data_IF_626353815752
#
_entry.id   IF_626353815752
#
_cell.length_a   1.000
_cell.length_b   1.000
_cell.length_c   1.000
_cell.angle_alpha   90.00
_cell.angle_beta   90.00
_cell.angle_gamma   90.00
#
_symmetry.space_group_name_H-M   'P 1'
#
loop_
_entity.id
_entity.type
_entity.pdbx_description
1 polymer ?
#
# COMPACT_ATOMS: atom_id res chain seq x y z
N UNK A 1 -20.25 -12.46 -6.42
CA UNK A 1 -18.44 -11.57 -5.62
C UNK A 1 -17.64 -11.55 -6.34
N UNK A 2 -16.70 -10.48 -6.95
CA UNK A 2 -15.86 -10.16 -7.88
C UNK A 2 -14.76 -9.19 -7.27
N UNK A 3 -13.47 -10.00 -7.62
CA UNK A 3 -12.18 -9.21 -7.05
C UNK A 3 -11.64 -8.21 -8.21
N UNK A 4 -11.60 -7.27 -7.80
CA UNK A 4 -11.17 -6.00 -9.12
C UNK A 4 -9.74 -6.86 -9.48
N UNK A 5 -9.76 -6.97 -10.52
CA UNK A 5 -8.05 -7.05 -11.17
C UNK A 5 -7.81 -6.34 -12.22
N UNK A 6 -6.56 -5.64 -12.23
CA UNK A 6 -6.05 -4.67 -13.01
C UNK A 6 -4.52 -5.41 -13.51
N UNK A 7 -4.97 -4.94 -14.85
CA UNK A 7 -3.39 -5.45 -15.77
C UNK A 7 -3.60 -6.56 -16.70
N UNK A 8 -2.70 -6.75 -17.26
CA UNK A 8 -2.42 -7.99 -18.47
C UNK A 8 -1.57 -8.50 -19.23
N UNK A 9 -1.00 -9.64 -19.41
CA UNK A 9 -0.69 -10.08 -20.36
C UNK A 9 1.31 -9.89 -20.56
N UNK A 10 1.70 -8.59 -20.40
CA UNK A 10 2.76 -8.24 -19.99
C UNK A 10 3.43 -7.84 -18.63
N UNK A 11 2.64 -7.04 -17.75
CA UNK A 11 2.46 -6.57 -16.74
C UNK A 11 1.85 -7.18 -15.34
N UNK A 12 1.62 -8.55 -15.94
CA UNK A 12 0.95 -9.52 -14.43
C UNK A 12 -0.17 -9.27 -14.19
N UNK A 13 -0.91 -9.62 -13.95
CA UNK A 13 -2.55 -9.42 -12.94
C UNK A 13 -1.85 -9.14 -11.43
N UNK A 14 -3.02 -8.35 -11.05
CA UNK A 14 -3.38 -8.13 -9.76
C UNK A 14 -4.40 -7.61 -9.39
N UNK A 15 -4.72 -8.66 -8.25
CA UNK A 15 -6.20 -8.82 -7.61
C UNK A 15 -6.32 -7.39 -6.84
N UNK A 16 -7.21 -6.76 -6.50
CA UNK A 16 -7.26 -6.11 -5.20
C UNK A 16 -8.50 -6.39 -4.52
N UNK A 17 -8.61 -6.50 -2.93
CA UNK A 17 -9.68 -6.84 -2.29
C UNK A 17 -9.66 -5.79 -0.84
N UNK A 18 -10.86 -5.88 -0.49
CA UNK A 18 -10.87 -4.45 0.51
C UNK A 18 -11.64 -5.47 1.85
N UNK A 19 -10.96 -5.47 2.90
CA UNK A 19 -11.55 -6.37 4.23
C UNK A 19 -11.30 -4.97 5.41
N UNK A 20 -12.93 -4.82 5.24
CA UNK A 20 -13.33 -3.56 6.80
C UNK A 20 -13.29 -4.72 8.05
N UNK A 21 -13.10 -3.63 9.16
CA UNK A 21 -13.10 -4.28 10.89
C UNK A 21 -12.22 -5.18 10.86
N UNK A 22 -10.82 -4.83 10.32
CA UNK A 22 -9.32 -5.33 10.86
C UNK A 22 -9.07 -5.09 12.50
N UNK A 23 -8.57 -5.93 13.09
CA UNK A 23 -8.16 -5.91 14.44
C UNK A 23 -6.27 -5.09 14.15
N UNK A 24 -6.15 -4.48 15.29
CA UNK A 24 -4.89 -4.17 15.22
C UNK A 24 -4.12 -5.00 15.54
N UNK A 25 -2.88 -5.29 14.92
CA UNK A 25 -1.71 -5.93 15.74
C UNK A 25 -0.93 -6.78 14.90
N UNK A 26 -0.20 -8.19 14.80
CA UNK A 26 1.05 -8.61 14.09
C UNK A 26 -0.04 -9.75 13.28
N UNK A 27 -0.20 -9.30 11.79
CA UNK A 27 -0.96 -10.22 10.75
C UNK A 27 0.29 -10.87 9.80
N UNK A 28 -0.35 -11.90 9.60
CA UNK A 28 0.37 -12.86 8.19
C UNK A 28 -0.34 -13.18 7.11
N UNK A 29 0.04 -12.70 6.06
CA UNK A 29 -0.58 -13.04 4.93
C UNK A 29 -0.17 -14.67 4.48
N UNK A 30 -0.50 -15.89 3.67
CA UNK A 30 -0.18 -17.07 3.56
C UNK A 30 -0.34 -16.92 2.12
N UNK A 31 0.73 -16.87 1.55
CA UNK A 31 0.07 -17.24 -0.29
C UNK A 31 -0.29 -18.92 -0.21
N UNK A 32 -1.12 -19.65 -0.46
CA UNK A 32 -1.30 -21.32 -0.81
C UNK A 32 -1.47 -21.18 -2.01
N UNK A 33 -1.29 -22.43 -2.43
CA UNK A 33 -1.77 -23.15 -3.76
C UNK A 33 -3.45 -23.66 -3.61
N UNK A 34 -4.01 -23.89 -4.38
CA UNK A 34 -5.35 -24.63 -4.32
C UNK A 34 -5.16 -25.74 -3.44
N UNK A 35 -3.89 -26.70 -3.78
CA UNK A 35 -3.62 -27.81 -2.83
C UNK A 35 -3.20 -27.66 -1.79
N UNK A 36 -3.41 -26.82 -0.84
CA UNK A 36 -2.81 -26.15 0.29
C UNK A 36 -1.62 -26.10 0.72
N UNK A 37 -0.47 -26.18 -0.57
CA UNK A 37 0.66 -25.50 -0.59
C UNK A 37 1.15 -24.35 0.00
N UNK A 38 1.55 -24.21 0.68
CA UNK A 38 2.41 -23.10 1.16
C UNK A 38 3.60 -22.44 0.32
N UNK A 39 3.16 -21.08 -0.81
CA UNK A 39 4.16 -20.41 -1.97
C UNK A 39 5.28 -19.72 -0.67
N UNK A 40 4.33 -18.82 0.19
CA UNK A 40 5.30 -17.64 0.97
C UNK A 40 4.28 -17.27 1.92
N UNK A 41 5.10 -16.20 2.61
CA UNK A 41 3.87 -15.52 3.65
C UNK A 41 5.05 -14.18 3.79
N UNK A 42 3.86 -13.17 4.36
CA UNK A 42 4.19 -11.84 3.99
C UNK A 42 3.92 -11.27 5.70
N UNK A 43 4.58 -11.21 6.31
CA UNK A 43 4.38 -10.29 7.93
C UNK A 43 4.24 -9.02 7.63
N UNK A 44 2.97 -8.29 8.35
CA UNK A 44 2.60 -6.86 8.22
C UNK A 44 2.17 -6.56 9.83
N UNK A 45 2.21 -5.35 10.64
CA UNK A 45 1.79 -4.76 11.12
C UNK A 45 0.70 -3.92 11.05
N UNK A 46 -0.52 -4.02 11.85
CA UNK A 46 -1.51 -2.91 11.71
C UNK A 46 -2.01 -2.28 12.60
N UNK A 47 -1.38 -0.88 12.72
CA UNK A 47 -1.32 -0.04 13.45
C UNK A 47 -2.78 0.52 13.49
N UNK A 48 -3.41 0.68 14.75
CA UNK A 48 -4.38 1.46 15.07
C UNK A 48 -4.20 3.26 15.05
N UNK A 49 -4.86 3.88 13.79
CA UNK A 49 -4.16 5.04 13.57
C UNK A 49 -5.01 5.67 14.59
N UNK A 50 -5.01 6.79 15.83
CA UNK A 50 -6.13 7.81 15.99
C UNK A 50 -6.07 9.00 15.09
N UNK A 51 -7.48 8.79 14.68
CA UNK A 51 -7.67 9.74 13.86
C UNK A 51 -7.53 11.48 14.40
N UNK A 52 -6.20 11.57 14.26
CA UNK A 52 -5.86 12.76 14.88
C UNK A 52 -6.18 13.85 12.88
N UNK A 53 -6.72 14.92 13.44
CA UNK A 53 -7.18 16.05 12.39
C UNK A 53 -6.10 16.17 11.85
N UNK A 54 -5.45 15.09 10.47
CA UNK A 54 -4.36 15.80 9.88
C UNK A 54 -4.38 16.89 8.85
N UNK A 55 -4.29 18.18 9.61
CA UNK A 55 -4.47 19.45 9.25
C UNK A 55 -3.10 19.79 7.76
N UNK A 56 -3.45 19.50 6.67
CA UNK A 56 -2.56 19.80 5.85
C UNK A 56 -2.06 20.88 5.68
N UNK A 57 -0.83 21.15 5.82
CA UNK A 57 -0.70 22.41 5.71
C UNK A 57 0.17 23.18 4.27
N UNK A 58 -0.70 23.68 3.56
CA UNK A 58 -0.20 23.99 2.33
C UNK A 58 0.94 24.92 2.34
N UNK A 59 2.36 24.14 2.69
CA UNK A 59 3.75 25.49 2.27
C UNK A 59 3.77 25.47 0.59
N UNK A 60 3.47 26.52 0.29
CA UNK A 60 3.90 27.49 -0.74
C UNK A 60 5.77 27.33 -0.78
N UNK A 61 6.06 27.17 -1.64
CA UNK A 61 7.64 27.28 -1.34
C UNK A 61 8.23 27.98 -3.24
N UNK A 62 8.65 28.34 -2.94
CA UNK A 62 9.35 29.26 -4.45
C UNK A 62 10.29 28.54 -4.53
N UNK A 63 10.55 28.01 -5.88
CA UNK A 63 12.15 27.52 -6.35
C UNK A 63 12.36 28.18 -7.50
N UNK A 64 13.52 28.95 -7.45
CA UNK A 64 13.60 30.44 -8.79
C UNK A 64 14.85 28.99 -8.84
N UNK A 65 14.62 28.36 -10.38
CA UNK A 65 15.23 27.59 -11.71
C UNK A 65 16.68 28.31 -11.94
N UNK A 66 17.05 30.07 -11.17
CA UNK A 66 18.39 30.35 -11.31
C UNK A 66 19.71 30.13 -10.47
N UNK A 67 19.46 28.57 -9.85
CA UNK A 67 20.65 28.47 -8.74
C UNK A 67 21.56 27.11 -9.05
N UNK A 68 21.51 26.84 -10.37
CA UNK A 68 21.96 25.86 -10.35
C UNK A 68 23.85 26.56 -11.33
N UNK A 69 24.06 27.30 -11.06
CA UNK A 69 25.35 27.97 -11.66
C UNK A 69 26.28 28.72 -11.37
N UNK A 70 26.46 28.48 -9.44
CA UNK A 70 27.30 28.93 -9.30
C UNK A 70 28.17 28.62 -7.87
N UNK A 71 28.66 27.04 -8.28
CA UNK A 71 30.08 26.19 -8.12
C UNK A 71 30.78 25.67 -8.88
#
# INVERSE_FOLDING_TARGET
>A
MGYQISGGRKGGYRGYTYKTHVTPGKWRVEIVTEDERILGRIGFEIKETVRTNRTFKTIYRCVNENYFDLL
#
